data_IF_069038091254
#
_entry.id   IF_069038091254
#
_cell.length_a   1.000
_cell.length_b   1.000
_cell.length_c   1.000
_cell.angle_alpha   90.00
_cell.angle_beta   90.00
_cell.angle_gamma   90.00
#
_symmetry.space_group_name_H-M   'P 1'
#
loop_
_entity.id
_entity.type
_entity.pdbx_description
1 polymer ?
#
# COMPACT_ATOMS: atom_id res chain seq x y z
N UNK A 1 -13.62 10.98 -5.70
CA UNK A 1 -12.15 11.51 -5.37
C UNK A 1 -12.04 11.89 -7.50
N UNK A 2 -11.77 12.58 -8.22
CA UNK A 2 -11.81 12.64 -9.97
C UNK A 2 -10.44 12.96 -9.58
N UNK A 3 -9.66 12.07 -10.35
CA UNK A 3 -7.70 12.25 -10.61
C UNK A 3 -8.02 12.56 -12.03
N UNK A 4 -7.18 13.85 -12.19
CA UNK A 4 -7.18 14.19 -13.29
C UNK A 4 -5.74 13.47 -14.10
N UNK A 5 -5.85 13.04 -15.12
CA UNK A 5 -4.44 12.68 -15.77
C UNK A 5 -4.12 13.95 -16.22
N UNK A 6 -2.63 14.59 -15.33
CA UNK A 6 -1.70 15.24 -16.20
C UNK A 6 -0.51 15.25 -15.65
N UNK A 7 0.45 16.48 -16.55
CA UNK A 7 1.87 16.24 -16.15
C UNK A 7 2.60 16.92 -14.96
N UNK A 8 2.96 15.59 -14.17
CA UNK A 8 3.48 16.06 -12.90
C UNK A 8 4.53 17.41 -12.77
N UNK A 9 4.26 18.80 -11.79
CA UNK A 9 5.25 19.95 -12.05
C UNK A 9 6.72 19.45 -11.57
N UNK A 10 6.90 18.28 -11.21
CA UNK A 10 8.21 17.94 -10.75
C UNK A 10 8.63 16.87 -11.65
N UNK A 11 8.25 15.74 -12.32
CA UNK A 11 8.95 15.12 -12.61
C UNK A 11 8.92 14.91 -14.19
N UNK A 12 7.23 15.83 -14.74
CA UNK A 12 7.31 15.91 -15.71
C UNK A 12 6.32 14.62 -16.27
N UNK A 13 6.40 13.78 -15.92
CA UNK A 13 5.76 12.71 -16.20
C UNK A 13 3.81 12.78 -16.04
N UNK A 14 3.43 12.12 -16.82
CA UNK A 14 1.55 12.18 -17.00
C UNK A 14 1.33 11.16 -15.96
N UNK A 15 0.74 11.18 -14.73
CA UNK A 15 -0.05 10.71 -13.70
C UNK A 15 -1.13 11.38 -13.33
N UNK A 16 -1.64 10.57 -12.28
CA UNK A 16 -2.82 11.13 -11.55
C UNK A 16 -1.77 11.95 -10.58
N UNK A 17 -2.13 13.49 -10.83
CA UNK A 17 -1.47 14.71 -10.08
C UNK A 17 -2.65 15.32 -9.11
N UNK A 18 -1.89 15.49 -7.69
CA UNK A 18 -2.85 16.32 -6.84
C UNK A 18 -2.16 17.31 -6.27
N UNK A 19 -2.70 18.87 -5.79
CA UNK A 19 -2.04 19.60 -5.47
C UNK A 19 -1.28 19.94 -4.23
N UNK A 20 0.13 20.15 -4.20
CA UNK A 20 0.73 19.96 -3.13
C UNK A 20 0.34 21.11 -2.16
N UNK A 21 0.11 20.50 -0.95
CA UNK A 21 0.01 21.42 -0.02
C UNK A 21 1.17 22.25 0.70
N UNK A 22 2.20 21.78 0.55
CA UNK A 22 3.21 23.15 0.83
C UNK A 22 3.31 23.78 -0.54
N UNK A 23 2.93 23.80 -1.67
CA UNK A 23 3.42 24.45 -2.30
C UNK A 23 2.04 24.15 -3.57
N UNK A 24 1.43 25.21 -3.61
CA UNK A 24 -0.08 25.50 -3.60
C UNK A 24 0.11 25.15 -5.81
N UNK A 25 1.26 26.12 -6.07
CA UNK A 25 1.33 26.47 -7.54
C UNK A 25 1.49 25.03 -8.38
N UNK A 26 2.20 23.82 -7.86
CA UNK A 26 2.58 22.61 -8.18
C UNK A 26 1.53 21.72 -7.96
N UNK A 27 0.83 20.70 -8.95
CA UNK A 27 0.37 19.46 -8.89
C UNK A 27 1.60 18.32 -8.93
N UNK A 28 1.15 17.52 -7.74
CA UNK A 28 2.03 16.23 -8.01
C UNK A 28 1.97 15.09 -7.96
N UNK A 29 2.81 14.30 -8.45
CA UNK A 29 2.05 12.68 -8.35
C UNK A 29 2.46 11.91 -6.98
N UNK A 30 1.98 10.63 -7.00
CA UNK A 30 2.24 10.21 -5.88
C UNK A 30 3.38 9.69 -5.42
N UNK A 31 4.33 9.35 -6.22
CA UNK A 31 6.11 9.06 -6.48
C UNK A 31 6.50 10.55 -5.43
N UNK A 32 6.21 11.50 -6.21
CA UNK A 32 6.80 12.72 -6.26
C UNK A 32 6.88 13.02 -4.91
N UNK A 33 5.66 13.45 -4.61
CA UNK A 33 5.17 13.25 -3.14
C UNK A 33 5.33 12.45 -1.98
N UNK A 34 5.70 11.18 -2.29
CA UNK A 34 5.79 10.03 -1.27
C UNK A 34 7.96 10.17 -1.05
N UNK A 35 8.27 10.39 -2.57
CA UNK A 35 9.65 11.15 -2.10
C UNK A 35 10.55 12.92 -1.77
N UNK A 36 9.54 13.43 -1.46
CA UNK A 36 9.62 14.81 -1.08
C UNK A 36 10.13 15.17 0.07
N UNK A 37 11.26 15.63 -0.32
CA UNK A 37 12.56 16.24 0.77
C UNK A 37 12.05 16.88 2.22
N UNK A 38 10.96 17.67 1.94
CA UNK A 38 10.25 18.38 2.69
C UNK A 38 8.66 17.60 3.20
N UNK A 39 8.83 16.45 2.97
CA UNK A 39 7.61 15.50 3.31
C UNK A 39 7.49 15.47 4.93
N UNK A 40 8.57 15.78 5.57
CA UNK A 40 8.73 15.47 7.42
C UNK A 40 7.64 16.63 7.92
N UNK A 41 8.15 17.82 7.03
CA UNK A 41 7.60 19.44 7.29
C UNK A 41 5.58 19.25 7.02
N UNK A 42 5.43 18.07 5.91
CA UNK A 42 4.11 18.35 5.21
C UNK A 42 2.97 17.88 6.48
N UNK A 43 2.21 18.78 7.05
CA UNK A 43 1.01 18.36 7.60
C UNK A 43 -0.04 17.72 7.23
N UNK A 44 -0.31 17.88 5.80
CA UNK A 44 -1.17 17.31 4.79
C UNK A 44 -0.82 16.66 3.53
N UNK A 45 0.30 15.63 3.57
CA UNK A 45 0.50 15.38 2.23
C UNK A 45 -0.48 15.12 1.05
N UNK A 46 -0.53 15.18 -0.16
CA UNK A 46 -1.73 15.32 -1.25
C UNK A 46 -1.41 13.61 -1.37
N UNK A 47 -0.43 12.99 -1.21
CA UNK A 47 -0.40 11.38 -1.33
C UNK A 47 0.39 10.77 0.00
N UNK A 48 -0.68 9.75 0.39
CA UNK A 48 -0.18 8.90 1.36
C UNK A 48 -0.10 7.71 1.01
N UNK A 49 0.93 6.90 1.48
CA UNK A 49 1.36 5.38 1.33
C UNK A 49 0.26 4.61 2.51
N UNK A 50 -1.22 4.60 1.83
CA UNK A 50 -1.65 3.70 2.67
C UNK A 50 -1.03 2.51 2.52
N UNK A 51 -0.34 2.08 3.22
CA UNK A 51 -0.18 0.56 4.05
C UNK A 51 -0.53 0.39 5.15
N UNK A 52 -1.88 0.09 5.53
CA UNK A 52 -2.29 -0.15 6.54
C UNK A 52 -1.60 -1.53 6.90
N UNK A 53 -0.71 -0.92 8.24
CA UNK A 53 0.07 -2.14 9.00
C UNK A 53 -0.96 -2.96 9.75
N UNK A 54 -0.42 -4.38 9.10
CA UNK A 54 -1.51 -5.52 9.44
C UNK A 54 -1.53 -5.27 11.41
N UNK A 55 -2.35 -5.46 11.60
CA UNK A 55 -2.47 -5.70 13.43
C UNK A 55 -1.87 -7.06 13.82
N UNK A 56 -1.34 -7.23 14.55
CA UNK A 56 -0.98 -7.95 15.74
C UNK A 56 -1.81 -9.10 15.62
N UNK A 57 -2.61 -8.85 16.13
CA UNK A 57 -4.16 -9.83 16.19
C UNK A 57 -4.56 -10.63 14.55
N UNK A 58 -4.45 -9.28 13.79
CA UNK A 58 -4.44 -9.99 12.11
C UNK A 58 -3.19 -10.59 11.41
N UNK A 59 -2.09 -10.85 12.08
CA UNK A 59 -1.07 -11.21 11.62
C UNK A 59 -1.23 -12.96 12.62
N UNK A 60 -1.65 -12.93 13.60
CA UNK A 60 -1.70 -14.06 14.35
C UNK A 60 -2.99 -15.05 13.84
N UNK A 61 -3.90 -14.32 13.17
CA UNK A 61 -5.24 -14.92 12.66
C UNK A 61 -4.60 -16.17 11.42
N UNK A 62 -3.42 -14.91 10.77
CA UNK A 62 -3.50 -15.91 9.07
C UNK A 62 -2.29 -16.74 9.61
N UNK A 63 -1.39 -16.66 10.22
CA UNK A 63 -0.69 -17.99 10.92
C UNK A 63 -1.51 -19.19 11.53
N UNK A 64 -2.33 -18.63 12.16
CA UNK A 64 -3.11 -20.04 12.83
C UNK A 64 -3.71 -20.42 11.33
N UNK A 65 -4.59 -19.94 10.55
CA UNK A 65 -5.39 -20.10 9.08
C UNK A 65 -4.56 -20.85 8.32
N UNK A 66 -2.85 -20.19 8.08
CA UNK A 66 -1.90 -21.19 7.30
C UNK A 66 -1.74 -22.34 8.04
N UNK A 67 -1.97 -22.60 9.63
CA UNK A 67 -1.01 -23.81 10.35
C UNK A 67 -2.13 -25.02 9.81
N UNK A 68 -3.55 -24.26 9.95
CA UNK A 68 -4.67 -25.73 9.82
C UNK A 68 -4.52 -25.75 8.72
N UNK A 69 -4.85 -24.76 7.39
CA UNK A 69 -4.79 -25.73 6.07
C UNK A 69 -3.82 -26.47 5.94
N UNK A 70 -2.03 -26.17 6.04
CA UNK A 70 -1.15 -27.40 6.20
C UNK A 70 -1.48 -28.79 6.99
N UNK A 71 -2.08 -28.60 8.36
CA UNK A 71 -2.57 -29.84 9.04
C UNK A 71 -3.68 -30.58 7.99
N UNK A 72 -4.74 -29.99 7.11
CA UNK A 72 -5.31 -30.81 6.62
C UNK A 72 -4.69 -30.93 5.35
N UNK A 73 -4.30 -30.71 4.60
CA UNK A 73 -3.18 -31.20 3.77
C UNK A 73 -2.40 -32.59 3.92
N UNK A 74 -1.70 -32.16 5.01
CA UNK A 74 -0.77 -33.59 5.63
C UNK A 74 -2.04 -34.65 5.86
N UNK A 75 -3.19 -34.64 6.66
CA UNK A 75 -3.87 -35.37 7.10
C UNK A 75 -4.12 -36.18 5.73
N UNK A 76 -4.90 -35.45 4.78
CA UNK A 76 -5.75 -35.91 3.49
C UNK A 76 -4.39 -37.15 2.81
N UNK A 77 -3.31 -36.40 3.20
CA UNK A 77 -2.04 -36.95 2.22
C UNK A 77 -1.90 -38.32 3.18
N UNK A 78 -1.93 -38.53 4.46
CA UNK A 78 -1.96 -39.77 5.22
C UNK A 78 -2.67 -40.40 5.28
N UNK A 79 -4.20 -39.97 4.97
CA UNK A 79 -5.36 -41.07 4.55
C UNK A 79 -5.35 -41.92 3.47
N UNK A 80 -4.71 -40.61 2.30
CA UNK A 80 -4.98 -41.02 0.76
C UNK A 80 -3.54 -42.19 0.78
N UNK A 81 -2.65 -42.63 1.73
CA UNK A 81 -1.46 -43.09 1.56
C UNK A 81 -2.01 -44.97 2.60
N UNK A 82 -2.96 -44.54 3.16
CA UNK A 82 -3.91 -46.04 4.04
C UNK A 82 -5.01 -46.92 3.39
N UNK A 83 -5.41 -46.47 2.49
CA UNK A 83 -5.78 -47.18 1.27
C UNK A 83 -5.69 -47.82 0.06
#
# INVERSE_FOLDING_TARGET
MTFYWQRCGICGKYYPVDKCFLHPKISVCAYCCLFCAERNHCTKPAWYSAVKPVTKEEKERREREAAEEKIQKVLEELLGKLG
#
